data_IF_165859354221
#
_entry.id   IF_165859354221
#
_cell.length_a   1.000
_cell.length_b   1.000
_cell.length_c   1.000
_cell.angle_alpha   90.00
_cell.angle_beta   90.00
_cell.angle_gamma   90.00
#
_symmetry.space_group_name_H-M   'P 1'
#
loop_
_entity.id
_entity.type
_entity.pdbx_description
1 polymer ?
#
# COMPACT_ATOMS: atom_id res chain seq x y z
N UNK A 1 12.48 -10.28 22.34
CA UNK A 1 12.41 -9.01 21.25
C UNK A 1 12.18 -9.67 19.83
N UNK A 2 11.17 -9.04 18.99
CA UNK A 2 11.58 -9.78 17.85
C UNK A 2 12.49 -9.27 16.74
N UNK A 3 12.86 -10.00 15.50
CA UNK A 3 14.10 -9.65 15.10
C UNK A 3 13.50 -8.78 14.09
N UNK A 4 14.12 -7.89 13.58
CA UNK A 4 13.98 -6.59 12.42
C UNK A 4 13.92 -7.76 11.16
N UNK A 5 13.29 -7.17 10.23
CA UNK A 5 13.05 -7.80 8.73
C UNK A 5 13.50 -6.48 7.78
N UNK A 6 14.49 -6.83 6.76
CA UNK A 6 14.44 -6.56 5.58
C UNK A 6 13.70 -6.92 4.35
N UNK A 7 13.32 -5.78 3.97
CA UNK A 7 12.12 -5.67 3.03
C UNK A 7 12.80 -4.74 1.34
N UNK A 8 14.08 -5.69 0.77
CA UNK A 8 14.52 -5.10 -0.10
C UNK A 8 15.31 -4.45 0.49
N UNK A 9 16.12 -4.08 1.31
CA UNK A 9 17.24 -2.99 1.94
C UNK A 9 16.64 -1.53 2.98
N UNK A 10 15.08 -1.79 2.78
CA UNK A 10 14.17 -0.94 3.98
C UNK A 10 13.93 -1.80 5.03
N UNK A 11 14.67 -1.67 5.84
CA UNK A 11 14.57 -1.90 7.72
C UNK A 11 13.12 -2.21 8.09
N UNK A 12 12.25 -2.85 8.41
CA UNK A 12 11.00 -2.79 9.12
C UNK A 12 11.25 -3.34 11.29
N UNK A 13 12.17 -2.52 11.87
CA UNK A 13 12.23 -2.00 12.90
C UNK A 13 11.39 -3.61 13.50
N UNK A 14 10.00 -3.23 13.84
CA UNK A 14 9.08 -4.46 14.89
C UNK A 14 8.24 -4.62 13.07
N UNK A 15 9.03 -6.61 12.92
CA UNK A 15 8.12 -7.11 11.44
C UNK A 15 6.50 -7.38 11.59
N UNK A 16 5.83 -6.14 12.01
CA UNK A 16 4.20 -6.33 11.64
C UNK A 16 3.72 -5.25 10.51
N UNK A 17 3.47 -5.38 9.95
CA UNK A 17 2.47 -4.36 8.76
C UNK A 17 1.14 -4.64 9.37
N UNK A 18 0.15 -3.37 9.33
CA UNK A 18 -1.06 -3.39 9.76
C UNK A 18 -1.81 -3.39 8.24
N UNK A 19 -3.07 -4.00 8.18
CA UNK A 19 -4.27 -3.74 7.69
C UNK A 19 -4.70 -3.04 6.71
N UNK A 20 -4.73 -2.56 5.83
CA UNK A 20 -5.38 -1.88 5.15
C UNK A 20 -7.00 -1.85 5.14
N UNK A 21 -7.29 -1.25 6.19
CA UNK A 21 -9.18 -1.42 6.36
C UNK A 21 -9.75 0.01 5.87
N UNK A 22 -10.81 -0.11 4.66
CA UNK A 22 -11.34 0.60 4.28
C UNK A 22 -13.03 0.85 5.03
N UNK A 23 -13.82 2.09 5.20
CA UNK A 23 -13.95 3.24 4.53
C UNK A 23 -13.57 4.27 5.99
N UNK A 24 -12.29 5.04 5.97
CA UNK A 24 -12.27 5.73 6.97
C UNK A 24 -11.37 5.31 8.09
N UNK A 25 -11.43 4.05 8.43
CA UNK A 25 -10.06 3.00 9.49
C UNK A 25 -8.73 3.53 9.35
N UNK A 26 -8.24 2.84 8.30
CA UNK A 26 -6.69 2.60 8.21
C UNK A 26 -6.32 3.96 7.42
N UNK A 27 -5.96 5.53 7.89
CA UNK A 27 -6.00 6.37 7.83
C UNK A 27 -4.77 7.11 8.41
N UNK A 28 -4.32 8.20 8.81
CA UNK A 28 -3.09 8.95 9.00
C UNK A 28 -3.08 8.68 10.51
N UNK A 29 -3.70 8.33 11.37
CA UNK A 29 -3.89 8.26 12.66
C UNK A 29 -3.30 7.08 13.15
N UNK A 30 -4.05 6.14 12.36
CA UNK A 30 -3.48 4.44 12.79
C UNK A 30 -2.44 4.23 11.99
N UNK A 31 -2.01 4.64 10.81
CA UNK A 31 -1.05 4.40 10.16
C UNK A 31 0.67 5.21 11.04
N UNK A 32 0.19 6.17 11.20
CA UNK A 32 1.22 7.34 11.90
C UNK A 32 1.84 6.72 13.43
N UNK A 33 0.88 5.80 14.14
CA UNK A 33 1.15 5.75 15.62
C UNK A 33 1.69 4.18 15.08
N UNK A 34 1.17 2.97 14.21
CA UNK A 34 2.23 1.83 13.77
C UNK A 34 3.57 1.93 13.56
N UNK A 35 3.66 3.13 13.06
CA UNK A 35 5.08 3.45 12.33
C UNK A 35 5.85 4.11 12.99
N UNK A 36 5.33 5.01 14.21
CA UNK A 36 5.74 5.01 15.26
C UNK A 36 6.36 4.42 16.28
N UNK A 37 5.96 3.34 15.96
CA UNK A 37 6.41 2.25 17.37
C UNK A 37 7.36 1.18 16.21
N UNK A 38 7.61 1.58 14.99
CA UNK A 38 8.45 0.77 14.17
C UNK A 38 8.25 -0.31 13.16
N UNK A 39 7.03 -0.60 13.12
CA UNK A 39 6.07 -1.14 12.28
C UNK A 39 5.78 -0.76 11.41
N UNK A 40 4.87 -1.41 9.95
CA UNK A 40 4.55 -0.54 8.66
C UNK A 40 3.14 -0.19 8.66
N UNK A 41 2.89 0.99 9.33
CA UNK A 41 1.83 1.70 8.95
C UNK A 41 0.91 1.44 7.40
N UNK A 42 -0.25 1.39 7.28
CA UNK A 42 -0.96 0.62 6.10
C UNK A 42 -1.92 2.16 6.13
N UNK A 43 -2.50 3.04 4.86
CA UNK A 43 -3.36 3.96 4.66
C UNK A 43 -4.17 2.76 3.30
N UNK A 44 -5.50 2.97 3.87
CA UNK A 44 -6.05 2.38 2.98
C UNK A 44 -6.92 3.52 1.53
N UNK A 45 -6.65 2.82 0.41
CA UNK A 45 -7.30 3.76 -1.07
C UNK A 45 -8.26 3.84 -0.89
N UNK A 46 -9.37 3.08 -0.74
CA UNK A 46 -10.88 2.61 -0.26
C UNK A 46 -11.05 4.16 0.14
N UNK A 47 -11.25 5.13 -0.84
CA UNK A 47 -12.42 6.27 -0.97
C UNK A 47 -11.94 7.16 0.61
N UNK A 48 -10.31 7.69 0.83
CA UNK A 48 -9.92 8.11 1.91
C UNK A 48 -10.27 9.25 1.76
N UNK A 49 -11.24 10.18 0.94
CA UNK A 49 -11.86 11.59 0.72
C UNK A 49 -12.99 11.72 1.31
N UNK A 50 -13.81 10.52 1.32
CA UNK A 50 -15.18 10.14 1.76
C UNK A 50 -16.08 11.30 2.39
N UNK A 51 -14.95 11.71 3.15
CA UNK A 51 -15.68 12.46 4.30
C UNK A 51 -15.13 14.71 3.79
N UNK A 52 -14.82 14.15 2.74
CA UNK A 52 -14.02 15.76 1.86
C UNK A 52 -15.49 16.56 1.24
N UNK A 53 -16.19 17.54 1.40
CA UNK A 53 -16.89 18.22 0.39
C UNK A 53 -17.15 17.82 -0.59
N UNK A 54 -16.20 17.91 -1.20
CA UNK A 54 -15.83 18.30 -3.15
C UNK A 54 -15.76 16.34 -3.32
N UNK A 55 -15.77 15.13 -2.24
CA UNK A 55 -16.06 14.04 -2.91
C UNK A 55 -17.27 13.66 -4.12
N UNK A 56 -18.13 14.28 -3.58
CA UNK A 56 -19.49 14.08 -4.19
C UNK A 56 -19.54 14.48 -5.76
N UNK A 57 -18.25 15.45 -6.21
CA UNK A 57 -18.54 16.41 -7.29
C UNK A 57 -17.52 15.55 -7.88
N UNK A 58 -16.42 15.10 -7.40
CA UNK A 58 -14.98 14.67 -8.26
C UNK A 58 -14.35 13.68 -6.88
N UNK A 59 -14.83 12.50 -7.16
CA UNK A 59 -14.30 11.39 -6.02
C UNK A 59 -12.61 11.11 -6.68
N UNK A 60 -12.38 11.23 -7.27
CA UNK A 60 -10.88 11.13 -7.41
C UNK A 60 -10.20 12.00 -7.61
N UNK A 61 -10.30 13.13 -7.72
CA UNK A 61 -9.79 14.14 -6.91
C UNK A 61 -9.70 14.39 -5.58
N UNK A 62 -10.61 14.13 -5.14
CA UNK A 62 -10.81 14.30 -3.73
C UNK A 62 -10.14 13.07 -2.58
N UNK A 63 -10.55 12.04 -3.52
CA UNK A 63 -10.00 10.27 -2.86
C UNK A 63 -8.34 11.05 -3.00
N UNK A 64 -7.22 10.94 -4.28
CA UNK A 64 -5.99 11.50 -4.46
C UNK A 64 -5.38 12.64 -3.56
N UNK A 65 -6.10 14.06 -3.08
CA UNK A 65 -5.77 14.80 -2.29
C UNK A 65 -6.06 14.33 -0.71
N UNK A 66 -6.77 13.66 -0.50
CA UNK A 66 -7.00 12.77 0.81
C UNK A 66 -5.98 12.09 1.16
N UNK A 67 -5.75 11.57 0.53
CA UNK A 67 -4.32 10.52 0.25
C UNK A 67 -2.94 10.87 0.45
N UNK A 68 -2.74 11.71 -0.51
CA UNK A 68 -1.35 12.81 0.06
C UNK A 68 -1.62 13.20 1.35
N UNK A 69 -2.46 13.61 1.66
CA UNK A 69 -2.54 14.75 3.36
C UNK A 69 -2.63 13.36 4.43
N UNK A 70 -3.53 12.08 4.21
CA UNK A 70 -3.43 11.58 5.13
C UNK A 70 -2.00 10.90 5.48
N UNK A 71 -1.08 10.19 4.50
CA UNK A 71 0.27 10.20 4.00
C UNK A 71 1.65 11.15 4.54
N UNK A 72 1.62 12.58 4.27
CA UNK A 72 1.82 13.31 5.29
C UNK A 72 1.55 13.74 6.37
N UNK A 73 0.34 13.58 6.97
CA UNK A 73 -0.20 13.13 8.61
C UNK A 73 0.84 12.00 9.08
N UNK A 74 0.70 10.34 8.50
CA UNK A 74 1.47 9.85 9.17
C UNK A 74 2.95 9.71 9.12
N UNK A 75 3.40 10.49 8.30
CA UNK A 75 4.92 10.79 8.42
C UNK A 75 5.09 11.50 9.88
N UNK A 76 4.59 12.64 9.97
CA UNK A 76 4.46 13.58 10.71
C UNK A 76 3.92 12.92 12.34
N UNK A 77 3.40 12.22 12.70
CA UNK A 77 2.79 11.55 13.73
C UNK A 77 4.10 10.63 13.79
N UNK A 78 4.34 9.57 13.27
CA UNK A 78 5.49 8.58 13.42
C UNK A 78 7.09 9.81 13.60
N UNK A 79 7.32 10.36 13.31
CA UNK A 79 8.54 11.81 13.46
C UNK A 79 9.26 11.01 12.64
N UNK A 80 9.21 10.02 11.20
CA UNK A 80 10.02 9.56 10.89
C UNK A 80 10.47 7.95 10.21
N UNK A 81 9.46 7.65 11.57
CA UNK A 81 10.19 5.93 12.05
C UNK A 81 9.04 5.20 11.03
N UNK A 82 9.49 4.12 11.54
CA UNK A 82 8.73 2.94 10.39
C UNK A 82 8.83 3.21 9.32
N UNK A 83 7.47 2.32 8.36
CA UNK A 83 7.66 2.22 6.75
C UNK A 83 6.04 3.01 6.78
N UNK A 84 5.67 3.85 5.39
CA UNK A 84 4.57 3.79 4.94
C UNK A 84 4.28 3.12 4.08
N UNK A 85 3.08 2.02 4.42
CA UNK A 85 2.28 1.37 2.65
C UNK A 85 1.19 1.76 2.47
N UNK A 86 0.53 2.01 1.47
CA UNK A 86 -1.07 1.99 0.88
C UNK A 86 -1.18 0.62 0.37
N UNK A 87 -2.59 0.47 1.12
CA UNK A 87 -3.17 -0.70 0.18
C UNK A 87 -4.00 -0.33 -0.80
N UNK A 88 -4.49 -0.47 -1.95
CA UNK A 88 -4.83 -0.31 -3.34
C UNK A 88 -5.21 -1.58 -3.78
N UNK A 89 -6.77 -1.50 -3.89
CA UNK A 89 -7.55 -2.83 -4.45
C UNK A 89 -7.54 -2.96 -6.03
N UNK A 90 -7.42 -3.98 -6.94
CA UNK A 90 -6.96 -4.28 -8.40
C UNK A 90 -8.53 -3.53 -8.80
N UNK A 91 -9.40 -4.36 -8.26
CA UNK A 91 -11.15 -3.82 -8.51
C UNK A 91 -11.15 -2.66 -8.63
N UNK A 92 -10.64 -1.28 -8.04
CA UNK A 92 -11.23 -0.31 -8.18
C UNK A 92 -10.82 -0.13 -9.46
N UNK A 93 -12.29 0.91 -10.18
CA UNK A 93 -12.19 1.52 -11.52
C UNK A 93 -10.68 2.74 -11.00
N UNK A 94 -10.45 3.14 -10.27
CA UNK A 94 -8.89 4.28 -10.19
C UNK A 94 -7.89 3.90 -9.94
N UNK A 95 -7.46 2.66 -9.70
CA UNK A 95 -6.40 1.58 -9.19
C UNK A 95 -4.97 2.57 -9.73
N UNK A 96 -4.80 2.61 -10.74
CA UNK A 96 -3.55 3.25 -11.44
C UNK A 96 -3.75 4.77 -11.10
N UNK A 97 -5.05 5.45 -10.63
CA UNK A 97 -4.66 7.07 -10.11
C UNK A 97 -3.87 6.72 -8.65
N UNK A 98 -4.41 6.20 -8.13
CA UNK A 98 -4.42 5.86 -6.58
C UNK A 98 -2.75 5.23 -6.61
N UNK A 99 -2.40 4.46 -7.43
CA UNK A 99 -1.26 3.44 -7.27
C UNK A 99 -0.18 5.17 -7.16
N UNK A 100 -0.50 5.42 -8.75
CA UNK A 100 0.36 6.87 -9.12
C UNK A 100 0.16 8.11 -7.70
N UNK A 101 -0.77 8.41 -7.17
CA UNK A 101 -1.05 9.02 -5.90
C UNK A 101 -0.31 8.77 -4.67
N UNK A 102 0.07 7.65 -4.65
CA UNK A 102 0.76 6.73 -3.65
C UNK A 102 1.85 7.17 -3.55
N UNK A 103 2.54 6.77 -5.35
CA UNK A 103 4.17 7.31 -5.32
C UNK A 103 4.53 8.49 -5.23
N UNK A 104 3.88 10.03 -5.84
CA UNK A 104 3.42 10.95 -5.47
C UNK A 104 3.78 11.33 -3.95
N UNK A 105 3.26 10.78 -3.19
CA UNK A 105 2.83 11.22 -1.57
C UNK A 105 3.66 10.63 -0.83
N UNK A 106 5.22 10.28 -1.18
CA UNK A 106 6.44 9.58 -0.45
C UNK A 106 5.51 7.97 0.01
N UNK A 107 4.64 7.42 -0.24
CA UNK A 107 4.74 5.82 0.25
C UNK A 107 6.25 4.92 0.07
N UNK A 108 6.07 4.36 1.03
CA UNK A 108 7.25 3.08 0.68
C UNK A 108 7.10 1.88 0.26
N UNK A 109 5.70 1.67 0.25
CA UNK A 109 5.15 0.22 -0.28
C UNK A 109 3.97 0.33 -0.92
N UNK A 110 3.42 -0.11 -1.45
CA UNK A 110 1.97 -0.17 -2.31
C UNK A 110 1.76 -2.21 -1.91
N UNK A 111 0.61 -2.33 -1.41
CA UNK A 111 0.34 -3.42 -1.13
C UNK A 111 -1.17 -3.45 -1.72
N UNK A 112 -0.75 -4.38 -2.82
CA UNK A 112 -2.15 -4.45 -3.66
C UNK A 112 -2.62 -5.89 -4.00
N UNK A 113 -4.57 -5.93 -4.20
CA UNK A 113 -5.30 -7.44 -3.54
C UNK A 113 -6.45 -6.74 -4.11
N UNK A 114 -7.36 -7.74 -3.99
CA UNK A 114 -8.86 -7.72 -4.91
C UNK A 114 -8.56 -8.12 -6.16
N UNK A 115 -8.09 -8.81 -6.72
CA UNK A 115 -7.51 -8.75 -7.99
C UNK A 115 -6.17 -9.34 -8.09
N UNK A 116 -5.47 -9.57 -9.29
CA UNK A 116 -3.99 -10.23 -9.59
C UNK A 116 -3.43 -8.54 -9.99
N UNK A 117 -2.50 -8.08 -8.99
CA UNK A 117 -1.77 -6.53 -10.19
C UNK A 117 -0.51 -6.93 -10.88
N UNK A 118 -1.28 -7.63 -11.74
CA UNK A 118 -0.14 -7.93 -12.86
C UNK A 118 0.58 -6.86 -13.55
N UNK A 119 -0.12 -5.56 -13.52
CA UNK A 119 0.63 -3.94 -14.30
C UNK A 119 0.98 -3.16 -13.14
N UNK A 120 1.35 -3.49 -12.19
CA UNK A 120 1.89 -2.90 -10.82
C UNK A 120 2.55 -2.25 -11.02
N UNK A 121 4.15 -2.96 -11.68
CA UNK A 121 5.59 -2.52 -11.76
C UNK A 121 5.08 -1.41 -13.16
N UNK A 122 4.36 -1.60 -13.76
CA UNK A 122 4.61 -0.56 -14.62
C UNK A 122 4.05 0.76 -14.46
N UNK A 123 3.64 1.21 -13.32
CA UNK A 123 2.49 2.36 -12.84
C UNK A 123 3.56 2.56 -11.98
N UNK A 124 4.59 2.31 -11.48
CA UNK A 124 5.69 2.66 -10.91
C UNK A 124 6.87 2.83 -11.57
N UNK A 125 7.28 2.89 -12.45
CA UNK A 125 8.52 2.60 -13.11
C UNK A 125 9.08 3.82 -12.82
N UNK A 126 10.34 3.82 -12.48
CA UNK A 126 11.46 4.55 -12.15
C UNK A 126 11.33 4.98 -10.40
N UNK A 127 10.37 4.36 -10.12
CA UNK A 127 10.11 4.88 -8.50
C UNK A 127 11.28 3.36 -7.86
N UNK A 128 11.88 3.80 -6.63
CA UNK A 128 11.86 2.53 -5.70
C UNK A 128 11.26 1.82 -4.39
N UNK A 129 10.38 2.43 -4.73
CA UNK A 129 9.33 2.09 -3.76
C UNK A 129 8.52 0.76 -3.71
N UNK A 130 8.42 0.01 -2.57
CA UNK A 130 8.63 -1.33 -2.75
C UNK A 130 6.67 -1.78 -3.09
N UNK A 131 6.93 -2.91 -3.56
CA UNK A 131 5.73 -4.06 -4.30
C UNK A 131 5.54 -5.20 -3.41
N UNK A 132 3.57 -5.07 -3.18
CA UNK A 132 3.26 -6.05 -2.59
C UNK A 132 1.85 -6.77 -2.66
N UNK A 133 2.21 -8.37 -3.85
CA UNK A 133 1.00 -8.69 -4.32
C UNK A 133 0.32 -9.42 -3.00
N UNK A 134 -0.90 -9.10 -2.82
CA UNK A 134 -2.35 -10.05 -1.84
C UNK A 134 -2.53 -11.10 -2.80
N UNK A 135 -2.00 -12.06 -2.27
CA UNK A 135 -2.59 -13.44 -2.96
C UNK A 135 -2.57 -14.72 -1.99
N UNK A 136 -3.96 -15.29 -2.30
CA UNK A 136 -4.54 -16.28 -1.27
C UNK A 136 -4.00 -17.53 -2.16
N UNK A 137 -3.14 -18.09 -3.10
CA UNK A 137 -2.82 -19.60 -3.35
C UNK A 137 -1.51 -19.36 -4.52
N UNK A 138 -0.85 -20.48 -3.91
CA UNK A 138 0.62 -20.92 -4.69
C UNK A 138 0.41 -20.69 -6.32
N UNK A 139 -0.84 -21.00 -6.65
CA UNK A 139 -1.03 -20.66 -8.36
C UNK A 139 -1.57 -19.00 -8.67
N UNK A 140 -1.42 -17.96 -7.80
CA UNK A 140 -1.37 -17.24 -7.85
C UNK A 140 -0.46 -16.51 -7.56
N UNK A 141 0.50 -16.42 -6.86
CA UNK A 141 1.99 -16.38 -6.59
C UNK A 141 2.59 -16.84 -7.79
N UNK A 142 2.37 -17.91 -8.02
CA UNK A 142 3.38 -18.43 -9.40
C UNK A 142 2.88 -17.46 -10.38
N UNK A 143 1.82 -17.21 -10.75
CA UNK A 143 1.35 -16.17 -12.06
C UNK A 143 1.44 -15.14 -11.48
N UNK A 144 1.95 -14.22 -10.99
CA UNK A 144 2.33 -12.27 -10.78
C UNK A 144 3.56 -12.68 -10.53
N UNK A 145 4.64 -13.94 -10.25
CA UNK A 145 6.01 -13.57 -9.87
C UNK A 145 6.55 -14.16 -11.60
N UNK A 146 5.86 -14.86 -12.42
CA UNK A 146 6.61 -15.35 -13.94
C UNK A 146 6.20 -13.66 -14.51
N UNK A 147 4.67 -12.97 -14.53
CA UNK A 147 3.99 -12.45 -15.09
C UNK A 147 4.98 -11.10 -14.86
N UNK A 148 5.30 -10.30 -13.75
CA UNK A 148 6.48 -9.66 -13.20
C UNK A 148 7.65 -10.13 -13.85
N UNK A 149 8.24 -11.14 -13.80
CA UNK A 149 9.47 -11.43 -14.28
C UNK A 149 10.06 -11.23 -15.67
N UNK A 150 9.01 -11.92 -16.47
CA UNK A 150 9.13 -12.17 -17.89
C UNK A 150 8.95 -10.81 -18.56
N UNK A 151 7.49 -9.75 -17.86
CA UNK A 151 7.15 -8.49 -18.53
C UNK A 151 8.14 -7.28 -17.90
N UNK A 152 8.84 -7.21 -17.00
CA UNK A 152 9.27 -5.94 -16.14
C UNK A 152 10.31 -6.45 -16.13
N UNK A 153 11.28 -7.09 -15.75
CA UNK A 153 12.18 -8.12 -15.12
C UNK A 153 12.44 -7.60 -13.38
N UNK A 154 11.37 -7.87 -12.85
CA UNK A 154 10.91 -7.04 -11.64
C UNK A 154 10.35 -8.34 -11.01
N UNK A 155 10.53 -8.37 -9.34
CA UNK A 155 10.09 -9.62 -8.63
C UNK A 155 9.44 -8.89 -7.21
N UNK A 156 8.23 -9.47 -6.68
CA UNK A 156 7.76 -8.33 -5.73
C UNK A 156 8.78 -8.07 -4.10
N UNK A 157 9.25 -7.47 -3.99
CA UNK A 157 9.81 -6.99 -2.91
C UNK A 157 9.54 -8.09 -1.48
N UNK A 158 8.01 -8.30 -1.24
CA UNK A 158 7.15 -9.00 -0.41
C UNK A 158 5.87 -9.83 -0.87
N UNK A 159 5.42 -10.39 -0.11
CA UNK A 159 4.10 -11.13 -0.74
C UNK A 159 3.14 -10.89 0.56
N UNK A 160 1.79 -11.00 0.31
CA UNK A 160 1.05 -10.68 1.54
C UNK A 160 0.35 -11.82 1.39
N UNK A 161 0.24 -12.65 2.20
CA UNK A 161 -1.04 -14.50 1.93
C UNK A 161 -1.86 -13.88 2.85
N UNK A 162 -3.02 -14.13 2.36
CA UNK A 162 -4.26 -14.01 2.63
C UNK A 162 -4.98 -15.63 3.25
N UNK A 163 -5.05 -15.56 4.40
CA UNK A 163 -5.69 -17.05 4.77
C UNK A 163 -7.40 -16.86 4.05
N UNK A 164 -7.89 -18.75 4.34
CA UNK A 164 -9.17 -18.82 3.80
C UNK A 164 -10.12 -18.20 4.60
N UNK A 165 -9.90 -17.23 5.86
CA UNK A 165 -10.85 -16.94 6.38
C UNK A 165 -10.35 -15.26 6.89
N UNK A 166 -9.49 -14.69 5.87
CA UNK A 166 -9.64 -13.11 5.34
C UNK A 166 -10.80 -12.56 4.45
N UNK A 167 -11.98 -11.83 4.74
CA UNK A 167 -12.80 -11.36 4.43
C UNK A 167 -12.88 -10.64 3.26
#
# INVERSE_FOLDING_TARGET
>A
MMKPADLNGRILEVPIIQGGMGVGVSLSSLAGHVMKEGGMGVISAAHPGYARQDFRQDSIHANGEALKEACAKARAISGGRGLLGVNSMVASTDYDTYVKASVEAGADAIISGAGLPLHLPSLVEGSDILLAPIISSAKAAKLVLRYWDSHYGRTPDFIVIDGSEAG
#
